data_IF_290979489501
#
_entry.id   IF_290979489501
#
_cell.length_a   1.000
_cell.length_b   1.000
_cell.length_c   1.000
_cell.angle_alpha   90.00
_cell.angle_beta   90.00
_cell.angle_gamma   90.00
#
_symmetry.space_group_name_H-M   'P 1'
#
loop_
_entity.id
_entity.type
_entity.pdbx_description
1 polymer ?
#
# COMPACT_ATOMS: atom_id res chain seq x y z
N UNK A 1 18.49 14.50 -16.47
CA UNK A 1 17.67 13.54 -17.55
C UNK A 1 17.09 14.30 -17.99
N UNK A 2 16.75 14.41 -20.00
CA UNK A 2 16.51 15.14 -20.52
C UNK A 2 14.98 14.29 -20.78
N UNK A 3 14.40 14.44 -19.74
CA UNK A 3 12.81 13.97 -19.65
C UNK A 3 12.04 14.21 -20.75
N UNK A 4 11.58 15.01 -21.34
CA UNK A 4 10.38 15.90 -22.18
C UNK A 4 11.12 15.42 -23.86
N UNK A 5 12.53 15.36 -24.20
CA UNK A 5 13.14 14.90 -25.23
C UNK A 5 12.85 13.15 -25.54
N UNK A 6 13.43 12.67 -24.67
CA UNK A 6 12.91 10.74 -24.44
C UNK A 6 11.26 10.97 -24.34
N UNK A 7 10.47 11.57 -24.33
CA UNK A 7 8.98 11.29 -24.21
C UNK A 7 8.42 11.83 -25.63
N UNK A 8 8.96 12.65 -26.59
CA UNK A 8 9.10 13.26 -27.93
C UNK A 8 9.16 11.87 -28.92
N UNK A 9 10.34 11.43 -28.41
CA UNK A 9 11.10 10.49 -28.94
C UNK A 9 10.34 8.80 -29.17
N UNK A 10 9.45 8.74 -28.20
CA UNK A 10 9.17 7.62 -27.77
C UNK A 10 7.46 7.92 -28.66
N UNK A 11 6.87 9.40 -28.77
CA UNK A 11 5.62 9.35 -28.95
C UNK A 11 5.91 9.62 -30.62
N UNK A 12 6.74 9.46 -31.18
CA UNK A 12 7.70 9.79 -32.99
C UNK A 12 7.45 8.29 -33.12
N UNK A 13 8.31 7.55 -31.98
CA UNK A 13 8.11 5.84 -32.43
C UNK A 13 6.66 5.53 -32.48
N UNK A 14 5.72 5.73 -31.79
CA UNK A 14 4.53 5.35 -31.57
C UNK A 14 3.62 5.58 -32.83
N UNK A 15 3.84 6.95 -33.02
CA UNK A 15 2.62 7.12 -34.00
C UNK A 15 3.68 7.06 -35.39
N UNK A 16 4.96 6.58 -35.99
CA UNK A 16 5.89 6.00 -36.73
C UNK A 16 5.11 4.25 -37.09
N UNK A 17 4.72 3.49 -35.67
CA UNK A 17 4.66 2.13 -35.68
C UNK A 17 3.92 1.99 -34.27
N UNK A 18 2.86 1.86 -34.19
CA UNK A 18 1.73 1.73 -33.11
C UNK A 18 1.68 0.49 -32.20
N UNK A 19 2.16 -0.66 -33.20
CA UNK A 19 2.43 -1.76 -32.98
C UNK A 19 3.92 -1.99 -32.41
N UNK A 20 4.61 -0.83 -31.83
CA UNK A 20 6.31 -1.22 -31.68
C UNK A 20 6.01 -0.78 -29.79
N UNK A 21 5.94 -2.34 -29.33
CA UNK A 21 5.40 -2.04 -27.62
C UNK A 21 6.78 -1.56 -27.46
N UNK A 22 8.10 -1.76 -27.29
CA UNK A 22 8.84 -1.21 -26.57
C UNK A 22 9.07 0.19 -26.89
N UNK A 23 8.46 1.12 -27.50
CA UNK A 23 8.42 2.50 -27.51
C UNK A 23 7.28 3.03 -26.26
N UNK A 24 6.21 2.08 -26.75
CA UNK A 24 5.62 2.33 -24.77
C UNK A 24 5.89 1.66 -23.54
N UNK A 25 6.66 0.75 -23.38
CA UNK A 25 7.90 0.44 -22.04
C UNK A 25 8.50 1.60 -22.18
N UNK A 26 9.55 2.41 -22.92
CA UNK A 26 10.18 3.48 -22.61
C UNK A 26 9.69 4.72 -22.22
N UNK A 27 8.55 5.00 -23.11
CA UNK A 27 7.53 5.78 -22.55
C UNK A 27 6.89 6.10 -21.34
N UNK A 28 6.66 4.63 -20.75
CA UNK A 28 5.85 4.31 -18.84
C UNK A 28 7.13 4.39 -18.44
N UNK A 29 8.43 3.98 -18.13
CA UNK A 29 9.67 4.52 -17.61
C UNK A 29 10.04 5.41 -17.29
N UNK A 30 9.49 6.78 -18.53
CA UNK A 30 9.97 7.96 -18.45
C UNK A 30 8.91 8.77 -17.46
N UNK A 31 7.94 8.39 -17.71
CA UNK A 31 6.64 8.49 -16.82
C UNK A 31 6.64 8.53 -15.95
N UNK A 32 7.07 7.04 -15.20
CA UNK A 32 7.41 6.77 -13.65
C UNK A 32 9.04 7.57 -13.54
N UNK A 33 9.90 7.85 -14.39
CA UNK A 33 10.76 8.80 -13.63
C UNK A 33 10.66 10.16 -13.54
N UNK A 34 9.70 10.64 -14.05
CA UNK A 34 8.64 11.69 -13.42
C UNK A 34 7.85 11.81 -12.17
N UNK A 35 7.64 10.60 -11.56
CA UNK A 35 6.35 10.79 -11.03
C UNK A 35 5.20 10.51 -11.17
N UNK A 36 4.73 10.48 -12.50
CA UNK A 36 3.37 10.68 -13.71
C UNK A 36 3.26 9.25 -13.41
N UNK A 37 2.38 8.65 -11.88
CA UNK A 37 1.81 7.20 -12.88
C UNK A 37 0.96 6.85 -12.62
N UNK A 38 -0.29 7.69 -12.67
CA UNK A 38 -1.27 7.69 -13.67
C UNK A 38 -0.81 7.54 -15.38
N UNK A 39 -0.28 8.13 -16.05
CA UNK A 39 0.14 8.36 -17.35
C UNK A 39 0.88 7.02 -17.53
N UNK A 40 1.77 6.23 -16.77
CA UNK A 40 2.79 5.30 -16.51
C UNK A 40 1.24 4.22 -16.50
N UNK A 41 0.56 4.51 -16.03
CA UNK A 41 -0.64 2.98 -16.25
C UNK A 41 -1.10 3.14 -17.61
N UNK A 42 -1.48 4.10 -17.97
CA UNK A 42 -2.55 4.17 -19.24
C UNK A 42 -1.62 3.76 -20.31
N UNK A 43 -0.47 3.93 -20.33
CA UNK A 43 0.42 3.69 -21.54
C UNK A 43 0.62 2.61 -21.00
N UNK A 44 1.05 1.53 -19.99
CA UNK A 44 1.72 0.29 -20.29
C UNK A 44 0.23 -0.47 -20.71
N UNK A 45 -1.19 -0.25 -20.26
CA UNK A 45 -2.81 -0.86 -20.79
C UNK A 45 -2.61 -0.50 -22.13
N UNK A 46 -2.32 0.78 -22.80
CA UNK A 46 -2.06 0.61 -24.37
C UNK A 46 -0.96 -0.27 -24.70
N UNK A 47 0.05 -0.50 -24.25
CA UNK A 47 1.09 -1.24 -24.49
C UNK A 47 1.05 -2.91 -24.82
N UNK A 48 -0.40 -3.23 -23.43
CA UNK A 48 -0.69 -4.55 -23.84
C UNK A 48 -1.29 -4.60 -25.16
N UNK A 49 -2.51 -3.73 -25.07
CA UNK A 49 -3.38 -3.72 -26.54
C UNK A 49 -2.64 -3.85 -27.31
N UNK A 50 -1.56 -3.32 -27.72
CA UNK A 50 -0.42 -3.63 -29.09
C UNK A 50 0.55 -4.97 -28.70
N UNK A 51 0.53 -5.22 -27.87
CA UNK A 51 1.26 -6.82 -27.66
C UNK A 51 0.35 -7.86 -27.68
N UNK A 52 -0.09 -7.83 -29.54
CA UNK A 52 -0.69 -9.19 -29.76
C UNK A 52 0.23 -10.55 -29.77
N UNK A 53 1.48 -10.84 -29.42
CA UNK A 53 2.21 -11.89 -29.29
C UNK A 53 2.47 -12.28 -28.11
N UNK A 54 2.01 -11.38 -27.00
CA UNK A 54 2.02 -11.92 -25.65
C UNK A 54 3.80 -11.80 -25.52
N UNK A 55 4.86 -10.65 -26.01
CA UNK A 55 6.34 -11.16 -26.15
C UNK A 55 6.63 -10.17 -25.01
N UNK A 56 5.97 -9.04 -24.82
CA UNK A 56 6.05 -8.27 -23.89
C UNK A 56 5.90 -8.04 -22.68
N UNK A 57 4.41 -9.08 -22.92
CA UNK A 57 3.86 -8.87 -21.25
C UNK A 57 4.19 -8.95 -20.30
N UNK A 58 5.38 -9.82 -19.65
CA UNK A 58 6.04 -10.46 -18.83
C UNK A 58 6.58 -8.29 -18.11
N UNK A 59 7.07 -7.87 -19.53
CA UNK A 59 8.07 -6.50 -19.06
C UNK A 59 7.26 -5.21 -18.69
N UNK A 60 6.01 -5.65 -19.46
CA UNK A 60 4.50 -4.61 -19.16
C UNK A 60 4.60 -4.67 -17.63
N UNK A 61 4.26 -6.41 -17.35
CA UNK A 61 3.52 -6.08 -16.34
C UNK A 61 4.32 -6.06 -14.89
N UNK A 62 5.69 -5.83 -15.62
CA UNK A 62 6.42 -5.43 -14.18
C UNK A 62 6.79 -4.06 -13.77
N UNK A 63 6.74 -3.51 -15.37
CA UNK A 63 6.51 -2.00 -15.18
C UNK A 63 5.00 -2.08 -14.38
N UNK A 64 4.01 -1.77 -15.18
CA UNK A 64 2.70 -1.82 -14.40
C UNK A 64 2.91 -2.29 -12.40
N UNK A 65 2.98 -2.91 -12.34
CA UNK A 65 3.29 -3.57 -10.65
C UNK A 65 4.73 -2.92 -10.02
N UNK A 66 5.27 -2.21 -10.83
CA UNK A 66 6.61 -1.06 -10.11
C UNK A 66 5.83 0.55 -10.13
N UNK A 67 4.81 0.90 -11.32
CA UNK A 67 4.38 1.82 -11.38
C UNK A 67 2.89 1.67 -9.97
N UNK A 68 2.41 0.50 -10.04
CA UNK A 68 1.36 0.55 -9.01
C UNK A 68 2.24 0.77 -6.88
N UNK A 69 3.27 -0.34 -7.00
CA UNK A 69 3.73 0.24 -5.93
C UNK A 69 4.68 1.30 -5.27
N UNK A 70 4.81 2.09 -6.72
CA UNK A 70 5.41 3.52 -6.25
C UNK A 70 4.26 4.60 -5.79
N UNK A 71 2.87 3.97 -6.59
CA UNK A 71 1.61 4.72 -6.33
C UNK A 71 1.21 4.41 -4.82
N UNK A 72 1.12 3.43 -4.89
CA UNK A 72 1.09 2.98 -3.66
C UNK A 72 1.79 3.62 -2.36
N UNK A 73 3.21 3.59 -2.45
CA UNK A 73 4.28 4.19 -1.48
C UNK A 73 3.98 5.88 -1.65
N UNK A 74 3.74 6.01 -2.57
CA UNK A 74 3.43 7.85 -2.71
C UNK A 74 2.09 7.93 -2.15
N UNK A 75 1.27 7.15 -1.85
CA UNK A 75 -0.15 7.53 -1.39
C UNK A 75 0.36 6.32 0.00
N UNK A 76 1.35 5.80 0.41
CA UNK A 76 1.53 5.09 1.70
C UNK A 76 2.39 5.54 2.83
N UNK A 77 2.92 7.20 2.23
CA UNK A 77 2.07 8.29 3.38
C UNK A 77 0.68 7.63 4.00
N UNK A 78 -0.05 7.04 3.17
CA UNK A 78 -1.34 6.78 3.43
C UNK A 78 -1.32 4.87 4.04
N UNK A 79 -0.28 4.33 3.66
CA UNK A 79 -0.61 2.77 3.87
C UNK A 79 0.72 2.06 3.95
N UNK A 80 1.30 2.84 5.06
CA UNK A 80 1.30 1.93 6.51
C UNK A 80 -0.20 1.96 6.93
N UNK A 81 -1.17 1.14 7.42
CA UNK A 81 -2.19 1.46 8.15
C UNK A 81 -0.94 2.09 9.20
N UNK A 82 -1.10 3.32 9.22
CA UNK A 82 -0.59 3.72 10.46
C UNK A 82 -1.17 3.34 11.63
N UNK A 83 -0.29 3.31 13.20
CA UNK A 83 -1.11 2.37 13.84
C UNK A 83 -2.37 3.61 14.45
N UNK A 84 -1.80 4.85 14.24
CA UNK A 84 -3.20 6.29 14.06
C UNK A 84 -4.14 5.96 13.49
N UNK A 85 -4.56 5.23 11.92
CA UNK A 85 -5.59 5.30 10.78
C UNK A 85 -6.61 4.40 11.49
N UNK A 86 -5.67 2.88 11.82
CA UNK A 86 -6.60 2.05 12.46
C UNK A 86 -6.95 2.76 13.76
N UNK A 87 -6.15 3.22 14.70
CA UNK A 87 -6.73 3.66 16.12
C UNK A 87 -7.83 4.91 15.70
N UNK A 88 -7.76 5.73 14.69
CA UNK A 88 -8.37 6.82 14.37
C UNK A 88 -10.13 5.64 14.03
N UNK A 89 -9.89 5.03 13.16
CA UNK A 89 -11.00 4.07 12.40
C UNK A 89 -11.70 3.41 14.38
N UNK A 90 -10.63 2.91 14.67
CA UNK A 90 -11.31 2.19 16.43
C UNK A 90 -11.75 3.23 16.94
N UNK A 91 -10.52 4.49 17.47
CA UNK A 91 -11.83 5.75 18.31
C UNK A 91 -12.77 6.01 17.73
N UNK A 92 -13.67 5.79 16.75
CA UNK A 92 -14.40 6.26 16.40
C UNK A 92 -15.45 5.29 16.61
N UNK A 93 -15.27 4.24 17.35
CA UNK A 93 -16.19 2.98 18.00
C UNK A 93 -16.17 3.90 19.69
N UNK A 94 -17.09 4.06 20.10
CA UNK A 94 -17.27 5.38 21.87
C UNK A 94 -16.82 3.88 22.34
N UNK A 95 -17.15 2.82 22.92
CA UNK A 95 -16.68 1.33 23.06
C UNK A 95 -15.32 1.35 23.67
N UNK A 96 -14.58 1.42 22.07
CA UNK A 96 -13.12 1.02 21.97
C UNK A 96 -12.21 2.25 22.32
N UNK A 97 -12.73 3.35 22.31
CA UNK A 97 -11.96 4.28 22.18
C UNK A 97 -12.17 4.48 24.20
N UNK A 98 -13.36 4.21 24.73
CA UNK A 98 -12.75 4.13 26.26
C UNK A 98 -11.66 2.81 26.76
N UNK A 99 -12.05 1.86 26.42
CA UNK A 99 -11.13 0.77 26.64
C UNK A 99 -9.21 1.67 26.39
N UNK A 100 -9.22 2.22 25.39
CA UNK A 100 -7.55 2.87 24.54
C UNK A 100 -7.46 3.63 26.13
N UNK A 101 -8.30 4.59 26.63
CA UNK A 101 -8.37 5.49 27.72
C UNK A 101 -8.25 4.88 29.03
N UNK A 102 -8.69 3.79 29.26
CA UNK A 102 -8.27 3.08 30.25
C UNK A 102 -7.16 2.85 30.69
N UNK A 103 -6.04 3.48 31.94
CA UNK A 103 -5.20 3.21 32.03
C UNK A 103 -4.85 1.61 32.63
N UNK A 104 -5.66 0.71 33.44
CA UNK A 104 -5.02 -0.57 33.48
C UNK A 104 -5.29 -1.28 32.14
N UNK A 105 -5.73 -1.09 31.44
CA UNK A 105 -5.29 -1.56 29.30
C UNK A 105 -4.46 -1.07 29.14
N UNK A 106 -4.02 0.43 28.82
CA UNK A 106 -2.36 1.07 28.92
C UNK A 106 -1.31 0.21 29.38
N UNK A 107 -1.50 -0.07 30.55
CA UNK A 107 -0.71 -1.03 31.34
C UNK A 107 -0.15 -2.49 30.97
N UNK A 108 -1.47 -2.94 30.73
CA UNK A 108 -1.25 -4.54 30.08
C UNK A 108 -0.82 -4.34 29.01
N UNK A 109 -1.09 -3.53 27.77
CA UNK A 109 -0.47 -3.71 26.55
C UNK A 109 1.16 -3.29 26.63
N UNK A 110 1.69 -2.65 27.74
CA UNK A 110 3.15 -2.12 27.86
C UNK A 110 3.54 -3.32 28.40
N UNK A 111 3.16 -4.09 29.44
CA UNK A 111 3.56 -5.22 30.23
C UNK A 111 3.51 -6.29 29.27
N UNK A 112 2.42 -6.40 27.92
CA UNK A 112 2.55 -7.71 27.26
C UNK A 112 3.88 -7.72 26.17
N UNK A 113 4.67 -6.81 26.06
CA UNK A 113 6.09 -5.90 25.60
C UNK A 113 7.29 -6.64 26.30
N UNK A 114 6.89 -6.40 27.59
CA UNK A 114 7.91 -6.94 28.03
C UNK A 114 8.07 -8.22 28.94
N UNK A 115 6.59 -8.59 29.14
CA UNK A 115 6.53 -10.23 29.50
C UNK A 115 5.10 -11.08 28.98
N UNK A 116 4.57 -11.98 27.73
CA UNK A 116 4.17 -12.46 27.60
C UNK A 116 3.37 -12.93 28.98
N UNK A 117 3.96 -13.65 29.70
CA UNK A 117 3.36 -14.60 30.55
C UNK A 117 2.46 -13.71 31.65
N UNK A 118 3.03 -12.37 32.07
CA UNK A 118 1.98 -11.26 32.73
C UNK A 118 1.34 -11.41 31.62
N UNK A 119 0.95 -11.09 30.59
CA UNK A 119 0.01 -10.66 29.59
C UNK A 119 -1.51 -11.68 29.89
N UNK A 120 -0.89 -13.14 29.76
CA UNK A 120 -1.67 -14.14 29.69
C UNK A 120 -2.44 -14.41 31.00
N UNK A 121 -1.90 -14.21 32.24
CA UNK A 121 -2.48 -13.73 33.52
C UNK A 121 -3.38 -12.73 33.58
N UNK A 122 -3.23 -11.60 32.71
CA UNK A 122 -4.19 -10.43 32.60
C UNK A 122 -5.67 -11.02 31.87
N UNK A 123 -5.52 -11.81 30.86
CA UNK A 123 -6.64 -12.58 30.21
C UNK A 123 -7.26 -13.29 31.07
N UNK A 124 -7.05 -13.75 32.23
CA UNK A 124 -7.81 -14.64 32.73
C UNK A 124 -8.84 -13.88 33.55
N UNK A 125 -8.81 -12.58 33.80
CA UNK A 125 -9.79 -11.58 34.48
C UNK A 125 -10.77 -11.56 32.79
N UNK A 126 -12.07 -11.89 33.04
CA UNK A 126 -13.11 -12.23 32.20
C UNK A 126 -13.25 -10.36 31.57
N UNK A 127 -13.28 -8.95 32.63
CA UNK A 127 -13.58 -7.69 32.06
C UNK A 127 -12.28 -7.73 31.37
N UNK A 128 -10.78 -8.06 31.42
CA UNK A 128 -9.88 -7.70 30.14
C UNK A 128 -10.10 -8.36 29.13
N UNK A 129 -10.28 -9.45 29.49
CA UNK A 129 -9.95 -10.49 27.86
C UNK A 129 -10.88 -10.15 26.94
N UNK A 130 -12.57 -9.53 27.51
CA UNK A 130 -12.98 -8.91 26.52
C UNK A 130 -12.85 -7.47 25.62
N UNK A 131 -12.02 -6.78 26.70
CA UNK A 131 -12.01 -5.82 26.41
C UNK A 131 -10.65 -6.07 25.29
N UNK A 132 -9.66 -6.78 25.33
CA UNK A 132 -8.70 -7.01 24.58
C UNK A 132 -9.19 -7.85 23.13
N UNK A 133 -10.59 -8.74 23.40
CA UNK A 133 -11.16 -9.19 21.97
C UNK A 133 -11.53 -8.35 21.32
N UNK A 134 -12.18 -6.76 22.33
CA UNK A 134 -12.30 -6.26 20.90
C UNK A 134 -11.66 -5.45 20.54
N UNK A 135 -10.44 -4.80 20.65
CA UNK A 135 -9.19 -4.40 20.31
C UNK A 135 -8.63 -5.19 19.06
N UNK A 136 -8.51 -6.33 19.40
CA UNK A 136 -8.69 -7.39 18.31
C UNK A 136 -9.39 -7.31 17.41
N UNK A 137 -10.78 -7.47 17.29
CA UNK A 137 -11.68 -7.52 16.36
C UNK A 137 -11.59 -5.30 15.59
N UNK A 138 -11.20 -5.17 16.47
CA UNK A 138 -11.10 -3.56 15.91
C UNK A 138 -9.35 -3.51 14.63
N UNK A 139 -9.01 -4.45 14.94
CA UNK A 139 -7.83 -4.36 14.68
C UNK A 139 -6.84 -3.39 14.99
N UNK A 140 -6.76 -2.93 15.97
CA UNK A 140 -5.71 -2.09 16.90
C UNK A 140 -4.63 -3.01 17.85
N UNK A 141 -5.10 -3.81 18.02
CA UNK A 141 -4.10 -5.22 18.11
C UNK A 141 -3.87 -6.41 17.63
N UNK A 142 -2.66 -6.86 17.31
CA UNK A 142 -2.71 -7.80 16.51
C UNK A 142 -1.68 -8.83 17.37
N UNK A 143 -2.64 -10.12 17.69
CA UNK A 143 -2.10 -10.97 18.61
C UNK A 143 -1.25 -11.98 17.62
N UNK A 144 0.13 -12.39 17.86
CA UNK A 144 1.26 -13.21 17.01
C UNK A 144 0.76 -14.57 17.29
#
# INVERSE_FOLDING_TARGET
>A
MAYPEALKDCETCISLDPTFVKAYIRKAAVEFSKKEYSKCMETCDAALKHDTTGQHAAEIAKQTQKCREAMWQSNASGSQESTEETLRKAASDPEIARILQDPVMQQILQQSQEDPRAFKEHLKNPTVAANIHKLINAGVLRTA
#
